data_IF_678409564001
#
_entry.id   IF_678409564001
#
_cell.length_a   1.000
_cell.length_b   1.000
_cell.length_c   1.000
_cell.angle_alpha   90.00
_cell.angle_beta   90.00
_cell.angle_gamma   90.00
#
_symmetry.space_group_name_H-M   'P 1'
#
loop_
_entity.id
_entity.type
_entity.pdbx_description
1 polymer ?
#
# COMPACT_ATOMS: atom_id res chain seq x y z
N UNK A 1 -10.79 10.45 -8.97
CA UNK A 1 -10.92 9.43 -9.74
C UNK A 1 -11.38 7.98 -8.62
N UNK A 2 -12.54 7.70 -9.30
CA UNK A 2 -13.35 6.46 -8.27
C UNK A 2 -12.21 4.63 -8.41
N UNK A 3 -11.94 4.06 -7.64
CA UNK A 3 -11.31 3.06 -7.47
C UNK A 3 -11.74 2.00 -6.98
N UNK A 4 -12.07 0.87 -7.15
CA UNK A 4 -12.77 -0.31 -6.75
C UNK A 4 -11.51 -1.71 -6.34
N UNK A 5 -11.42 -2.04 -4.97
CA UNK A 5 -10.47 -3.05 -4.84
C UNK A 5 -10.96 -3.99 -5.59
N UNK A 6 -10.44 -4.97 -6.24
CA UNK A 6 -11.26 -5.98 -6.99
C UNK A 6 -11.69 -7.18 -6.14
N UNK A 7 -10.33 -7.45 -5.07
CA UNK A 7 -10.87 -8.14 -4.20
C UNK A 7 -11.13 -8.48 -2.64
N UNK A 8 -11.45 -7.02 -2.68
CA UNK A 8 -11.67 -6.75 -1.09
C UNK A 8 -13.32 -6.52 -1.10
N UNK A 9 -13.40 -5.57 -2.88
CA UNK A 9 -14.87 -4.74 -2.68
C UNK A 9 -14.99 -3.37 -1.98
N UNK A 10 -13.76 -3.11 -1.45
CA UNK A 10 -13.24 -1.80 -1.31
C UNK A 10 -13.36 -0.67 -2.49
N UNK A 11 -14.08 0.57 -2.25
CA UNK A 11 -13.96 1.56 -3.29
C UNK A 11 -13.26 2.69 -2.02
N UNK A 12 -12.75 3.49 -2.97
CA UNK A 12 -11.70 5.14 -3.01
C UNK A 12 -11.58 5.45 -3.81
N UNK A 13 -11.63 7.17 -3.69
CA UNK A 13 -11.45 8.09 -4.36
C UNK A 13 -9.96 8.84 -4.14
N UNK A 14 -9.67 9.25 -5.38
CA UNK A 14 -8.68 10.16 -5.61
C UNK A 14 -8.91 10.92 -6.42
N UNK A 15 -8.88 12.09 -5.95
CA UNK A 15 -9.42 13.67 -6.44
C UNK A 15 -8.70 13.83 -8.28
N UNK A 16 -8.90 13.97 -9.26
CA UNK A 16 -8.44 13.75 -10.41
C UNK A 16 -7.24 14.76 -10.43
N UNK A 17 -7.60 16.00 -9.58
CA UNK A 17 -6.36 16.72 -9.54
C UNK A 17 -4.81 16.54 -8.79
N UNK A 18 -4.83 15.39 -7.45
CA UNK A 18 -4.35 15.11 -7.66
C UNK A 18 -3.20 13.73 -8.14
N UNK A 19 -4.20 13.11 -9.17
CA UNK A 19 -3.76 12.29 -10.11
C UNK A 19 -3.01 13.02 -11.07
N UNK A 20 -3.20 14.27 -11.89
CA UNK A 20 -2.65 14.47 -12.65
C UNK A 20 -1.31 15.60 -12.01
N UNK A 21 -1.40 16.06 -11.19
CA UNK A 21 -0.18 16.84 -9.45
C UNK A 21 1.03 15.83 -9.96
N UNK A 22 0.65 14.40 -9.46
CA UNK A 22 1.84 13.51 -9.42
C UNK A 22 1.99 13.38 -11.28
N UNK A 23 1.18 13.37 -12.15
CA UNK A 23 2.05 13.03 -12.96
C UNK A 23 1.48 11.43 -13.60
N UNK A 24 0.20 10.75 -13.04
CA UNK A 24 0.11 9.23 -12.99
C UNK A 24 -0.59 9.37 -14.18
N UNK A 25 -1.27 9.84 -14.81
CA UNK A 25 -2.16 9.93 -16.10
C UNK A 25 -1.51 9.61 -16.65
N UNK A 26 0.38 9.65 -17.17
CA UNK A 26 1.17 9.35 -18.10
C UNK A 26 1.75 8.15 -17.79
N UNK A 27 1.68 7.52 -16.60
CA UNK A 27 2.40 6.34 -16.18
C UNK A 27 1.83 5.24 -16.21
N UNK A 28 2.38 4.09 -16.45
CA UNK A 28 1.65 2.67 -16.75
C UNK A 28 2.89 2.02 -15.94
N UNK A 29 2.67 1.06 -15.05
CA UNK A 29 3.34 0.48 -14.17
C UNK A 29 3.83 -0.81 -15.52
N UNK A 30 5.47 -0.86 -15.67
CA UNK A 30 6.11 -1.92 -16.08
C UNK A 30 6.88 -3.18 -15.29
N UNK A 31 6.65 -2.44 -13.96
CA UNK A 31 6.65 -3.43 -12.92
C UNK A 31 5.83 -3.65 -12.05
N UNK A 32 6.11 -5.03 -11.44
CA UNK A 32 4.84 -5.86 -10.69
C UNK A 32 4.78 -5.31 -9.37
N UNK A 33 5.41 -4.46 -8.83
CA UNK A 33 5.40 -3.63 -7.27
C UNK A 33 6.19 -1.88 -7.51
N UNK A 34 5.92 -1.42 -6.74
CA UNK A 34 6.80 -0.12 -6.55
C UNK A 34 8.04 -0.60 -6.29
N UNK A 35 9.20 0.00 -6.61
CA UNK A 35 10.68 0.17 -5.88
C UNK A 35 10.37 0.31 -4.58
N UNK A 36 10.99 -0.40 -3.61
CA UNK A 36 10.97 -0.41 -2.02
C UNK A 36 12.52 -0.37 -1.52
N UNK A 37 13.10 0.71 -0.77
CA UNK A 37 14.23 0.66 -0.45
C UNK A 37 14.53 -0.58 0.83
N UNK A 38 15.74 -1.20 0.50
CA UNK A 38 16.16 -2.01 1.55
C UNK A 38 16.04 -2.17 3.21
N UNK A 39 15.79 -2.90 4.01
CA UNK A 39 16.39 -2.70 5.28
C UNK A 39 17.18 -4.14 5.89
N UNK A 40 18.27 -3.75 6.25
CA UNK A 40 18.90 -5.45 6.28
C UNK A 40 18.35 -5.73 7.59
N UNK A 41 17.34 -5.42 8.37
CA UNK A 41 16.94 -6.53 9.39
C UNK A 41 15.86 -7.12 9.13
N UNK A 42 14.83 -6.41 8.35
CA UNK A 42 13.85 -7.03 7.77
C UNK A 42 13.60 -7.21 6.49
N UNK A 43 13.97 -8.18 5.37
CA UNK A 43 13.73 -8.56 3.83
C UNK A 43 12.48 -8.14 3.30
N UNK A 44 12.57 -7.48 2.72
CA UNK A 44 11.49 -6.96 1.60
C UNK A 44 11.13 -8.59 0.90
N UNK A 45 9.74 -9.11 0.75
CA UNK A 45 9.03 -9.79 -0.16
C UNK A 45 8.14 -9.13 -0.54
N UNK A 46 7.70 -9.37 -2.48
CA UNK A 46 7.07 -9.26 -2.67
C UNK A 46 5.70 -10.25 -2.85
N UNK A 47 4.13 -9.94 -2.28
CA UNK A 47 3.49 -10.60 -2.26
C UNK A 47 2.26 -9.24 -2.80
N UNK A 48 1.41 -10.60 -3.81
CA UNK A 48 0.28 -10.23 -4.29
C UNK A 48 -0.54 -8.92 -3.31
N UNK A 49 -1.40 -8.24 -4.50
CA UNK A 49 -1.97 -7.60 -3.62
C UNK A 49 -3.24 -8.51 -2.59
N UNK A 50 -3.67 -9.58 -3.08
CA UNK A 50 -4.93 -9.96 -2.93
C UNK A 50 -4.61 -10.92 -1.69
N UNK A 51 -3.52 -10.96 -1.14
CA UNK A 51 -2.56 -11.51 -0.02
C UNK A 51 -2.62 -10.45 1.30
N UNK A 52 -2.96 -9.57 0.96
CA UNK A 52 -3.06 -8.48 2.25
C UNK A 52 -4.46 -7.45 2.23
N UNK A 53 -4.60 -7.73 3.59
CA UNK A 53 -5.90 -7.06 3.86
C UNK A 53 -6.01 -5.47 3.69
N UNK A 54 -6.95 -5.18 2.81
CA UNK A 54 -7.00 -3.74 2.62
C UNK A 54 -7.30 -3.10 4.29
N UNK A 55 -6.11 -1.91 4.26
CA UNK A 55 -6.47 -1.53 5.66
C UNK A 55 -7.44 -0.63 5.89
N UNK A 56 -8.28 0.11 6.96
CA UNK A 56 -9.11 0.50 7.70
C UNK A 56 -8.83 1.53 8.43
N UNK A 57 -9.38 2.99 8.40
CA UNK A 57 -9.13 3.84 9.32
C UNK A 57 -10.72 3.76 10.19
N UNK A 58 -10.53 4.50 11.66
CA UNK A 58 -11.72 4.42 12.57
C UNK A 58 -12.64 5.60 11.85
N UNK A 59 -13.79 5.35 11.88
CA UNK A 59 -14.79 6.22 12.09
C UNK A 59 -14.07 7.74 12.42
N UNK A 60 -14.40 8.95 11.32
CA UNK A 60 -14.00 10.55 11.87
C UNK A 60 -12.49 10.21 11.48
N UNK A 61 -11.61 9.72 11.25
CA UNK A 61 -10.15 9.68 10.83
C UNK A 61 -10.20 10.04 9.68
N UNK A 62 -9.58 11.26 8.76
CA UNK A 62 -9.48 11.24 7.57
C UNK A 62 -9.12 10.39 6.34
N UNK A 63 -9.43 10.14 5.65
CA UNK A 63 -9.08 9.29 4.60
C UNK A 63 -7.11 9.41 4.29
N UNK A 64 -7.64 9.07 2.34
CA UNK A 64 -6.41 9.50 2.05
C UNK A 64 -6.11 11.03 2.31
N UNK A 65 -5.06 11.10 2.31
CA UNK A 65 -4.24 13.05 2.53
C UNK A 65 -3.63 13.25 1.53
N UNK A 66 -3.42 14.05 0.64
CA UNK A 66 -3.14 14.76 -0.28
C UNK A 66 -2.30 15.21 -0.58
N UNK A 67 -1.00 15.56 0.18
CA UNK A 67 0.22 15.40 0.30
C UNK A 67 0.83 14.38 0.05
N UNK A 68 0.16 13.19 0.70
CA UNK A 68 1.22 12.06 0.90
C UNK A 68 0.82 11.52 -0.62
N UNK A 69 -0.45 11.44 -1.35
CA UNK A 69 -0.70 10.72 -1.95
C UNK A 69 -0.43 11.22 -3.30
N UNK A 70 -0.33 12.49 -3.38
CA UNK A 70 0.76 12.92 -4.36
C UNK A 70 2.30 12.38 -4.13
N UNK A 71 2.49 12.43 -2.89
CA UNK A 71 4.20 12.56 -3.05
C UNK A 71 4.35 10.94 -3.54
N UNK A 72 3.53 9.75 -3.33
CA UNK A 72 4.13 8.60 -3.48
C UNK A 72 3.73 7.99 -4.82
N UNK A 73 2.44 8.88 -5.39
CA UNK A 73 2.37 8.42 -6.83
C UNK A 73 3.55 8.45 -7.94
N UNK A 74 4.04 10.40 -7.24
CA UNK A 74 4.71 11.00 -7.94
C UNK A 74 6.46 10.20 -7.50
N UNK A 75 6.56 9.71 -6.73
CA UNK A 75 7.61 8.83 -6.67
C UNK A 75 7.39 7.64 -7.51
N UNK A 76 6.41 7.00 -7.01
CA UNK A 76 6.20 5.81 -8.56
C UNK A 76 6.30 6.78 -9.91
N UNK A 77 6.27 7.52 -10.48
CA UNK A 77 6.34 7.96 -11.69
C UNK A 77 7.53 8.07 -11.49
N UNK A 78 8.40 8.58 -11.28
CA UNK A 78 9.89 8.76 -11.36
C UNK A 78 10.93 8.00 -11.04
N UNK A 79 10.40 6.68 -10.26
CA UNK A 79 11.05 5.51 -10.42
C UNK A 79 11.92 5.74 -8.86
N UNK A 80 11.54 6.41 -8.15
CA UNK A 80 12.35 6.35 -6.90
C UNK A 80 11.58 5.52 -5.62
N UNK A 81 12.78 5.34 -5.03
CA UNK A 81 12.38 4.07 -4.13
C UNK A 81 11.59 4.96 -2.90
N UNK A 82 10.55 3.89 -2.07
CA UNK A 82 9.94 4.10 -1.16
C UNK A 82 10.31 3.12 -0.03
N UNK A 83 9.61 3.57 1.39
CA UNK A 83 9.55 2.20 1.97
C UNK A 83 9.12 1.12 2.10
N UNK A 84 9.31 -0.10 2.25
CA UNK A 84 7.89 -1.33 1.87
C UNK A 84 7.66 -1.09 2.68
N UNK A 85 5.77 -1.44 2.41
CA UNK A 85 4.95 -1.67 3.21
C UNK A 85 5.35 -2.69 4.61
N UNK A 86 4.68 -2.30 5.88
CA UNK A 86 5.12 -3.58 6.95
C UNK A 86 3.58 -3.99 7.35
N UNK A 87 3.79 -5.34 7.78
CA UNK A 87 2.98 -6.18 7.85
C UNK A 87 3.41 -7.15 8.81
N UNK A 88 2.29 -7.59 9.61
CA UNK A 88 2.69 -8.99 10.08
C UNK A 88 1.48 -10.30 9.46
N UNK A 89 1.60 -11.44 9.57
CA UNK A 89 0.46 -12.34 9.75
C UNK A 89 -0.61 -12.43 10.68
N UNK A 90 -1.63 -12.49 10.52
CA UNK A 90 -2.27 -13.02 12.29
C UNK A 90 -2.15 -14.06 12.75
N UNK A 91 -2.64 -14.32 13.96
CA UNK A 91 -2.52 -15.47 15.01
C UNK A 91 -3.81 -16.50 14.06
N UNK A 92 -4.78 -16.16 13.24
CA UNK A 92 -5.68 -17.19 13.04
C UNK A 92 -5.34 -17.52 11.38
N UNK A 93 -5.50 -19.22 11.50
CA UNK A 93 -4.69 -19.99 10.37
C UNK A 93 -5.21 -19.55 8.95
N UNK A 94 -5.04 -19.08 7.69
CA UNK A 94 -5.50 -18.78 6.48
C UNK A 94 -5.61 -17.23 6.37
N UNK A 95 -5.46 -16.46 7.37
CA UNK A 95 -6.11 -14.58 7.25
C UNK A 95 -4.55 -14.40 6.07
N UNK A 96 -5.28 -13.16 5.85
CA UNK A 96 -4.17 -12.59 5.12
C UNK A 96 -3.08 -11.50 5.70
N UNK A 97 -2.43 -10.95 5.26
CA UNK A 97 -1.48 -9.87 6.30
C UNK A 97 -2.41 -8.75 6.86
N UNK A 98 -1.98 -8.66 7.88
CA UNK A 98 -2.34 -7.18 8.21
C UNK A 98 -1.37 -6.29 8.28
N UNK A 99 -1.35 -4.78 7.54
CA UNK A 99 -0.37 -3.81 7.26
C UNK A 99 -0.75 -2.90 9.21
N UNK A 100 0.83 -2.96 9.52
CA UNK A 100 1.08 -2.10 10.32
C UNK A 100 1.27 -0.65 10.07
N UNK A 101 1.63 -0.43 8.69
CA UNK A 101 2.40 1.15 8.32
C UNK A 101 2.09 0.83 7.05
N UNK A 102 1.82 1.74 6.09
CA UNK A 102 1.69 2.23 4.51
C UNK A 102 0.21 2.23 4.16
N UNK A 103 -0.85 2.91 4.64
CA UNK A 103 -1.99 2.97 4.27
C UNK A 103 -1.98 3.67 3.18
N UNK A 104 -1.14 4.98 2.81
CA UNK A 104 -1.28 5.69 1.86
C UNK A 104 -0.65 4.53 0.78
N UNK A 105 0.56 3.82 0.86
CA UNK A 105 1.27 3.26 -0.22
C UNK A 105 0.59 1.95 -0.96
N UNK A 106 -0.09 1.73 0.15
CA UNK A 106 -1.07 0.63 -0.18
C UNK A 106 -2.23 1.04 -1.21
N UNK A 107 -2.76 1.96 -1.15
CA UNK A 107 -4.00 2.58 -1.52
C UNK A 107 -3.54 3.04 -3.34
N UNK A 108 -2.37 4.04 -2.89
CA UNK A 108 -1.75 4.45 -4.17
C UNK A 108 -1.26 3.03 -5.22
N UNK A 109 -1.31 1.94 -4.40
CA UNK A 109 -0.52 0.63 -5.13
C UNK A 109 -1.90 0.49 -6.25
N UNK A 110 -2.51 0.46 -5.14
CA UNK A 110 -4.16 -0.65 -6.13
C UNK A 110 -4.06 0.27 -6.93
N UNK A 111 -4.65 1.95 -7.02
CA UNK A 111 -4.79 3.03 -7.67
C UNK A 111 -4.17 2.89 -9.17
N UNK A 112 -2.88 2.67 -9.06
CA UNK A 112 -1.89 2.89 -9.96
C UNK A 112 -1.88 1.37 -10.86
N UNK A 113 -2.63 0.29 -10.50
CA UNK A 113 -2.07 -0.55 -10.79
C UNK A 113 -0.93 -1.71 -10.53
N UNK A 114 -0.06 -1.92 -10.01
CA UNK A 114 0.66 -2.64 -9.38
C UNK A 114 -0.25 -4.00 -9.28
N UNK A 115 0.14 -4.56 -9.36
CA UNK A 115 -0.66 -6.12 -9.08
C UNK A 115 0.21 -7.05 -7.96
N UNK A 116 1.42 -6.72 -7.10
CA UNK A 116 2.33 -6.73 -6.23
C UNK A 116 2.41 -5.80 -5.28
N UNK A 117 2.56 -5.80 -4.14
CA UNK A 117 3.29 -5.28 -3.11
C UNK A 117 4.63 -5.38 -2.33
N UNK A 118 5.58 -4.56 -2.23
CA UNK A 118 6.72 -5.28 -1.38
C UNK A 118 6.66 -4.67 0.00
N UNK A 119 6.50 -5.73 0.74
CA UNK A 119 6.17 -6.05 2.23
C UNK A 119 7.67 -6.06 3.04
N UNK A 120 7.79 -5.62 4.06
CA UNK A 120 8.57 -6.40 5.56
C UNK A 120 7.49 -7.23 6.62
N UNK A 121 7.62 -8.36 6.26
CA UNK A 121 6.87 -9.03 7.06
C UNK A 121 7.44 -9.04 8.19
N UNK A 122 6.82 -8.85 9.84
CA UNK A 122 7.24 -8.59 10.86
C UNK A 122 6.53 -9.19 11.88
N UNK A 123 7.19 -9.85 12.72
CA UNK A 123 6.98 -10.68 13.87
C UNK A 123 5.59 -10.30 14.78
N UNK A 124 4.20 -11.28 14.47
CA UNK A 124 3.06 -10.72 14.69
C UNK A 124 3.77 -10.31 16.60
N UNK A 125 3.15 -9.02 17.10
CA UNK A 125 3.79 -9.07 18.86
C UNK A 125 2.12 -8.71 19.30
N UNK A 126 2.03 -9.79 20.57
CA UNK A 126 0.72 -9.94 21.20
C UNK A 126 0.96 -9.38 22.71
N UNK A 127 0.84 -8.11 22.94
CA UNK A 127 0.68 -7.26 23.91
C UNK A 127 0.06 -8.22 25.52
N UNK A 128 -0.82 -8.78 25.50
CA UNK A 128 -1.57 -9.45 26.07
C UNK A 128 -0.72 -10.65 26.49
N UNK A 129 0.31 -11.17 25.90
CA UNK A 129 0.78 -12.57 26.09
C UNK A 129 2.26 -11.84 26.50
N UNK A 130 2.36 -10.87 27.23
CA UNK A 130 3.47 -10.90 27.83
C UNK A 130 3.46 -11.01 29.81
#
# INVERSE_FOLDING_TARGET
MHFRHAFEGVEFEIPDSWWYAAGADRFEPSASAYIASSDPKWPTVLVPVSEVAAPQRDPGILGLHEERTISILRAFVEGKALPPLEAHRPAAPMSKLALRDGFHRYYASVAIGFPMLPVSIRPYFDFNAL
#
